data_IF_275032719217
#
_entry.id   IF_275032719217
#
_cell.length_a   1.000
_cell.length_b   1.000
_cell.length_c   1.000
_cell.angle_alpha   90.00
_cell.angle_beta   90.00
_cell.angle_gamma   90.00
#
_symmetry.space_group_name_H-M   'P 1'
#
loop_
_entity.id
_entity.type
_entity.pdbx_description
1 polymer ?
#
# COMPACT_ATOMS: atom_id res chain seq x y z
N UNK A 1 28.32 -5.62 -6.63
CA UNK A 1 27.46 -5.55 -5.47
C UNK A 1 27.32 -4.14 -4.99
N UNK A 2 28.17 -3.04 -4.63
CA UNK A 2 27.96 -1.52 -4.31
C UNK A 2 27.40 -0.46 -4.80
N UNK A 3 26.83 -0.25 -6.06
CA UNK A 3 25.99 -0.06 -6.72
C UNK A 3 24.54 0.45 -6.05
N UNK A 4 24.29 -1.09 -5.64
CA UNK A 4 22.71 -1.45 -5.07
C UNK A 4 22.53 -0.65 -3.42
N UNK A 5 23.56 -1.21 -2.59
CA UNK A 5 23.63 -0.13 -1.76
C UNK A 5 23.41 0.94 -1.71
N UNK A 6 24.24 1.76 -2.29
CA UNK A 6 24.11 3.04 -2.66
C UNK A 6 23.02 3.58 -3.11
N UNK A 7 22.09 3.18 -3.83
CA UNK A 7 20.63 3.42 -4.15
C UNK A 7 19.88 3.29 -2.99
N UNK A 8 20.13 2.62 -2.50
CA UNK A 8 18.85 1.98 -1.17
C UNK A 8 19.07 2.88 -0.19
N UNK A 9 20.37 3.46 -0.06
CA UNK A 9 20.89 3.95 0.75
C UNK A 9 20.49 5.67 1.22
N UNK A 10 20.95 6.00 -0.47
CA UNK A 10 20.49 7.69 -0.91
C UNK A 10 18.51 7.43 -0.94
N UNK A 11 18.18 6.69 -0.95
CA UNK A 11 16.66 6.54 -0.99
C UNK A 11 16.51 6.73 0.70
N UNK A 12 17.03 6.13 1.50
CA UNK A 12 16.63 6.14 2.94
C UNK A 12 17.07 7.09 3.58
N UNK A 13 18.08 7.90 3.34
CA UNK A 13 18.65 9.48 3.45
C UNK A 13 17.62 10.27 2.97
N UNK A 14 17.18 10.23 2.05
CA UNK A 14 15.90 11.10 1.22
C UNK A 14 14.57 11.29 1.67
N UNK A 15 14.68 10.14 2.62
CA UNK A 15 13.17 9.72 2.93
C UNK A 15 13.35 9.79 4.23
N UNK A 16 14.42 9.92 4.76
CA UNK A 16 14.49 10.34 5.95
C UNK A 16 15.10 12.08 6.33
N UNK A 17 15.24 12.63 5.59
CA UNK A 17 15.41 14.04 4.99
C UNK A 17 14.15 14.87 4.69
N UNK A 18 13.25 13.86 4.30
CA UNK A 18 11.15 14.62 3.83
C UNK A 18 10.81 14.50 5.16
N UNK A 19 10.99 13.68 6.09
CA UNK A 19 10.80 13.25 7.62
C UNK A 19 11.17 14.74 8.45
N UNK A 20 12.32 14.44 8.41
CA UNK A 20 13.02 15.35 9.34
C UNK A 20 12.82 17.20 8.79
N UNK A 21 12.05 17.63 7.62
CA UNK A 21 11.70 18.53 7.10
C UNK A 21 10.35 19.62 7.54
N UNK A 22 9.76 18.02 8.19
CA UNK A 22 7.96 18.71 8.27
C UNK A 22 7.80 19.03 9.63
N UNK A 23 8.86 18.23 10.23
CA UNK A 23 8.86 18.47 11.87
C UNK A 23 9.39 20.24 12.39
N UNK A 24 10.07 20.46 11.70
CA UNK A 24 10.24 22.20 11.53
C UNK A 24 8.86 23.13 11.32
N UNK A 25 8.09 23.04 10.84
CA UNK A 25 6.97 23.78 10.65
C UNK A 25 5.75 23.83 11.34
N UNK A 26 5.95 22.82 12.17
CA UNK A 26 4.72 22.86 13.57
C UNK A 26 5.23 23.41 14.56
N UNK A 27 5.99 23.85 14.80
CA UNK A 27 6.25 24.45 15.89
C UNK A 27 6.44 26.39 16.27
N UNK A 28 5.57 26.50 15.26
CA UNK A 28 5.89 28.01 14.96
C UNK A 28 4.56 29.05 15.23
N UNK A 29 3.43 28.14 15.68
CA UNK A 29 2.26 28.84 16.21
C UNK A 29 2.12 29.92 16.99
N UNK A 30 2.11 30.86 17.32
CA UNK A 30 2.42 31.59 18.78
C UNK A 30 1.03 31.26 19.42
N UNK A 31 1.21 31.46 20.68
CA UNK A 31 0.50 31.09 21.84
C UNK A 31 -0.47 32.19 21.98
N UNK A 32 -1.55 32.23 21.89
CA UNK A 32 -2.27 33.62 22.30
C UNK A 32 -1.94 34.22 23.36
N UNK A 33 -1.83 35.59 23.57
CA UNK A 33 -1.37 36.44 24.64
C UNK A 33 -2.84 36.15 25.75
N UNK A 34 -2.28 36.01 26.73
CA UNK A 34 -3.27 36.27 27.83
C UNK A 34 -3.12 37.17 28.52
N UNK A 35 -4.10 38.39 28.53
CA UNK A 35 -4.10 39.45 29.06
C UNK A 35 -4.85 38.89 30.82
N UNK A 36 -3.97 39.53 31.90
CA UNK A 36 -3.96 39.27 32.86
C UNK A 36 -5.13 40.12 33.69
N UNK A 37 -5.81 39.36 34.07
CA UNK A 37 -6.52 39.79 35.61
C UNK A 37 -6.57 39.52 36.57
N UNK A 38 -5.88 39.44 37.64
CA UNK A 38 -5.81 39.09 39.08
C UNK A 38 -7.34 38.85 39.59
N UNK A 39 -7.18 37.67 40.63
CA UNK A 39 -7.47 37.26 41.66
C UNK A 39 -7.42 36.07 42.20
N UNK A 40 -7.00 35.53 43.50
CA UNK A 40 -7.09 34.66 44.26
C UNK A 40 -7.02 33.25 43.24
N UNK A 41 -5.69 32.37 44.38
CA UNK A 41 -5.38 31.21 43.70
C UNK A 41 -6.48 29.89 44.20
N UNK A 42 -7.54 29.80 43.21
CA UNK A 42 -8.73 28.65 43.53
C UNK A 42 -7.54 27.41 43.15
N UNK A 43 -8.07 26.30 43.47
CA UNK A 43 -6.90 25.15 43.46
C UNK A 43 -7.57 24.72 41.87
N UNK A 44 -6.32 24.43 40.84
CA UNK A 44 -6.31 24.27 39.64
C UNK A 44 -7.21 22.78 39.92
N UNK A 45 -8.24 22.68 38.98
CA UNK A 45 -8.63 21.40 38.74
C UNK A 45 -7.36 20.45 38.30
N UNK A 46 -7.25 19.12 39.60
CA UNK A 46 -6.36 18.27 38.98
C UNK A 46 -6.89 17.38 37.85
N UNK A 47 -6.54 17.66 36.75
CA UNK A 47 -6.74 16.77 35.46
C UNK A 47 -6.33 15.41 35.98
N UNK A 48 -7.58 14.49 36.10
CA UNK A 48 -7.05 12.92 35.90
C UNK A 48 -5.44 13.02 34.79
N UNK A 49 -4.79 12.50 35.16
CA UNK A 49 -3.33 12.33 34.26
C UNK A 49 -3.50 10.64 33.58
N UNK A 50 -4.15 11.18 32.78
CA UNK A 50 -4.70 9.47 31.88
C UNK A 50 -3.66 8.88 31.68
N UNK A 51 -4.28 7.40 32.46
CA UNK A 51 -3.11 6.38 32.85
C UNK A 51 -2.12 5.85 31.38
N UNK A 52 -1.31 6.11 31.73
CA UNK A 52 0.06 6.27 30.96
C UNK A 52 -0.09 4.84 30.63
N UNK A 53 0.57 4.62 29.49
CA UNK A 53 0.75 2.94 28.92
C UNK A 53 2.23 2.84 29.20
N UNK A 54 1.83 1.90 30.51
CA UNK A 54 2.76 0.78 30.87
C UNK A 54 4.09 0.37 29.96
N UNK A 55 3.75 0.22 28.88
CA UNK A 55 4.31 -0.15 27.72
C UNK A 55 5.90 0.44 27.26
N UNK A 56 6.69 0.60 27.50
CA UNK A 56 7.85 1.46 26.68
C UNK A 56 7.67 1.70 25.25
N UNK A 57 7.67 2.83 24.68
CA UNK A 57 7.57 3.07 23.26
C UNK A 57 8.49 2.12 22.48
N UNK A 58 9.77 2.02 22.63
CA UNK A 58 10.26 1.31 21.67
C UNK A 58 9.93 -0.03 21.45
N UNK A 59 9.17 -1.13 22.48
CA UNK A 59 8.46 -1.76 22.36
C UNK A 59 7.65 -2.03 21.17
N UNK A 60 6.87 -0.98 21.08
CA UNK A 60 6.12 -0.92 19.44
C UNK A 60 6.97 -0.84 18.28
N UNK A 61 7.62 -0.01 18.74
CA UNK A 61 9.10 -0.10 17.42
C UNK A 61 8.98 -1.05 16.41
N UNK A 62 9.87 -2.07 17.87
CA UNK A 62 10.22 -3.34 17.53
C UNK A 62 9.17 -4.43 17.09
N UNK A 63 7.87 -3.92 18.03
CA UNK A 63 7.10 -4.83 17.13
C UNK A 63 6.43 -4.58 15.60
N UNK A 64 6.15 -3.39 15.08
CA UNK A 64 6.31 -3.14 13.93
C UNK A 64 7.15 -3.45 12.90
N UNK A 65 8.41 -3.04 13.72
CA UNK A 65 9.78 -3.95 12.38
C UNK A 65 9.60 -5.39 12.34
N UNK A 66 9.27 -6.20 13.44
CA UNK A 66 9.30 -7.67 13.18
C UNK A 66 8.36 -8.06 12.54
N UNK A 67 6.50 -7.35 12.70
CA UNK A 67 5.75 -7.79 12.13
C UNK A 67 5.74 -7.30 10.27
N UNK A 68 6.33 -6.30 10.33
CA UNK A 68 6.18 -5.74 8.67
C UNK A 68 7.61 -6.58 8.06
N UNK A 69 8.54 -7.02 8.58
CA UNK A 69 9.51 -8.09 8.53
C UNK A 69 8.65 -8.72 7.40
N UNK A 70 7.47 -10.05 8.91
CA UNK A 70 7.29 -11.06 8.33
C UNK A 70 6.26 -10.14 6.91
N UNK A 71 5.19 -9.54 7.29
CA UNK A 71 4.54 -9.12 6.13
C UNK A 71 5.16 -8.27 5.20
N UNK A 72 6.84 -8.33 4.84
CA UNK A 72 7.77 -7.96 3.61
C UNK A 72 7.63 -9.58 2.96
N UNK A 73 7.86 -10.33 3.92
CA UNK A 73 8.12 -12.07 3.01
C UNK A 73 6.83 -11.96 2.79
N UNK A 74 5.65 -12.10 3.64
CA UNK A 74 4.10 -12.69 2.92
C UNK A 74 3.51 -12.11 1.62
N UNK A 75 4.01 -10.82 1.60
CA UNK A 75 3.59 -9.72 0.47
C UNK A 75 4.15 -10.10 -1.34
N UNK A 76 5.79 -10.63 -0.56
CA UNK A 76 6.13 -10.52 -2.48
C UNK A 76 5.75 -12.34 -2.35
N UNK A 77 5.52 -13.07 -1.40
CA UNK A 77 5.19 -14.61 -1.84
C UNK A 77 3.55 -14.69 -2.35
N UNK A 78 2.76 -13.69 -1.77
CA UNK A 78 1.50 -13.80 -2.13
C UNK A 78 1.01 -12.62 -3.15
N UNK A 79 1.97 -12.03 -4.02
CA UNK A 79 1.72 -11.53 -5.18
C UNK A 79 1.17 -10.36 -4.49
N UNK A 80 0.67 -9.80 -2.89
CA UNK A 80 -0.27 -8.63 -2.74
C UNK A 80 0.87 -7.39 -2.39
N UNK A 81 0.42 -6.36 -2.34
CA UNK A 81 0.66 -5.27 -1.89
C UNK A 81 1.26 -4.94 -0.42
N UNK A 82 2.47 -4.72 0.09
CA UNK A 82 2.44 -4.92 1.73
C UNK A 82 1.11 -4.16 2.05
N UNK A 83 1.25 -2.85 1.91
CA UNK A 83 -0.08 -1.85 2.16
C UNK A 83 -1.30 -3.01 2.80
N UNK A 84 -1.83 -3.88 1.52
CA UNK A 84 -3.31 -4.75 1.88
C UNK A 84 -2.98 -5.60 3.08
N UNK A 85 -1.60 -6.15 3.68
CA UNK A 85 -1.73 -6.77 5.00
C UNK A 85 -1.28 -5.66 6.61
N UNK A 86 -0.35 -4.51 5.89
CA UNK A 86 -0.47 -3.90 6.60
C UNK A 86 -0.95 -3.26 7.46
N UNK A 87 -2.15 -2.73 7.17
CA UNK A 87 -3.20 -1.53 7.08
C UNK A 87 -4.37 -2.38 8.09
N UNK A 88 -4.87 -3.29 8.17
CA UNK A 88 -6.11 -4.15 8.75
C UNK A 88 -5.27 -4.76 9.62
N UNK A 89 -3.88 -5.26 9.73
CA UNK A 89 -3.12 -5.83 10.81
C UNK A 89 -2.46 -4.99 11.84
N UNK A 90 -2.19 -4.26 11.52
CA UNK A 90 -1.76 -2.98 12.49
C UNK A 90 -3.03 -1.77 12.91
N UNK A 91 -3.53 -1.61 11.83
CA UNK A 91 -4.90 -1.16 12.14
C UNK A 91 -5.61 -2.00 13.35
N UNK A 92 -5.89 -3.35 13.61
CA UNK A 92 -6.50 -4.44 14.49
C UNK A 92 -5.67 -4.49 15.64
N UNK A 93 -4.86 -4.58 15.23
CA UNK A 93 -3.84 -5.08 16.61
C UNK A 93 -3.26 -4.17 17.32
N UNK A 94 -2.91 -3.16 16.82
CA UNK A 94 -1.70 -1.88 17.56
C UNK A 94 -3.04 -1.48 17.88
N UNK A 95 -2.50 0.14 19.18
CA UNK A 95 -3.43 0.76 19.75
C UNK A 95 -2.68 2.25 18.86
N UNK A 96 -3.47 2.11 17.22
CA UNK A 96 -2.51 3.22 16.87
C UNK A 96 -4.18 3.83 16.21
N UNK A 97 -3.77 5.57 16.08
CA UNK A 97 -5.31 5.74 15.37
C UNK A 97 -5.05 5.23 13.47
N UNK A 98 -6.39 4.91 13.39
CA UNK A 98 -6.38 4.50 11.68
C UNK A 98 -6.04 5.56 11.01
N UNK A 99 -5.70 6.45 10.81
CA UNK A 99 -5.22 7.47 9.65
C UNK A 99 -3.46 7.68 9.60
N UNK A 100 -3.40 7.52 10.68
CA UNK A 100 -1.45 7.18 11.21
C UNK A 100 -1.34 5.80 10.49
N UNK A 101 -1.91 4.79 10.57
CA UNK A 101 -2.05 3.36 9.93
C UNK A 101 -1.97 3.50 8.50
N UNK A 102 -3.10 4.06 8.08
CA UNK A 102 -3.42 4.87 6.59
C UNK A 102 -2.19 5.03 5.72
N UNK A 103 -1.72 6.45 6.65
CA UNK A 103 -0.82 7.43 5.78
C UNK A 103 0.59 6.00 5.91
N UNK A 104 0.80 5.45 6.67
CA UNK A 104 1.98 4.64 6.83
C UNK A 104 1.98 3.82 6.03
N UNK A 105 1.05 2.87 5.43
CA UNK A 105 0.07 1.74 4.57
C UNK A 105 0.99 1.98 3.48
N UNK A 106 0.53 3.28 2.99
CA UNK A 106 0.86 3.72 1.36
C UNK A 106 2.01 3.99 1.77
N UNK A 107 3.39 4.16 2.04
CA UNK A 107 4.27 4.51 2.38
C UNK A 107 5.06 3.35 2.68
N UNK A 108 4.22 2.16 3.14
CA UNK A 108 4.73 0.64 3.59
C UNK A 108 4.61 0.01 1.78
N UNK A 109 3.90 0.18 1.49
CA UNK A 109 3.35 -0.34 0.35
C UNK A 109 4.23 0.40 -1.00
N UNK A 110 4.66 1.11 -1.23
CA UNK A 110 5.71 2.40 -1.94
C UNK A 110 6.85 1.55 -1.68
N UNK A 111 7.28 1.37 -0.47
CA UNK A 111 8.94 1.13 -0.15
C UNK A 111 9.14 -0.68 -0.33
N UNK A 112 8.30 -1.37 -0.39
CA UNK A 112 7.66 -2.89 -0.81
C UNK A 112 7.94 -2.59 -2.16
N UNK A 113 7.10 -2.21 -3.27
CA UNK A 113 7.05 -1.52 -4.15
C UNK A 113 8.75 -1.18 -5.41
N UNK A 114 9.03 -0.32 -4.35
CA UNK A 114 10.51 0.50 -4.86
C UNK A 114 11.90 -0.81 -4.69
N UNK A 115 11.34 -1.77 -3.38
CA UNK A 115 12.49 -2.65 -3.33
C UNK A 115 12.70 -3.77 -4.49
N UNK A 116 11.27 -3.99 -4.69
CA UNK A 116 10.88 -4.80 -6.09
C UNK A 116 11.16 -4.40 -7.53
N UNK A 117 10.57 -3.19 -8.03
CA UNK A 117 10.46 -2.15 -8.78
C UNK A 117 12.04 -2.08 -9.86
N UNK A 118 13.34 -2.43 -9.32
CA UNK A 118 14.53 -2.08 -10.54
C UNK A 118 14.81 -3.42 -10.84
N UNK A 119 14.33 -4.57 -10.60
CA UNK A 119 14.97 -5.78 -10.48
C UNK A 119 14.02 -6.41 -11.90
N UNK A 120 12.45 -5.78 -11.77
CA UNK A 120 11.48 -6.10 -12.81
C UNK A 120 11.75 -5.26 -14.08
N UNK A 121 11.92 -3.94 -13.82
CA UNK A 121 12.53 -2.88 -15.03
C UNK A 121 13.43 -3.75 -15.81
N UNK A 122 14.57 -3.93 -15.54
CA UNK A 122 16.17 -4.55 -15.89
C UNK A 122 15.13 -5.90 -17.01
N UNK A 123 14.62 -6.64 -16.42
CA UNK A 123 13.99 -7.61 -17.27
C UNK A 123 12.59 -7.47 -18.29
N UNK A 124 12.24 -6.00 -18.70
CA UNK A 124 11.49 -5.56 -19.70
C UNK A 124 10.30 -6.35 -19.26
N UNK A 125 10.12 -6.77 -18.27
CA UNK A 125 8.84 -7.25 -17.74
C UNK A 125 7.56 -5.96 -17.46
N UNK A 126 7.81 -4.83 -16.77
CA UNK A 126 7.18 -3.65 -17.21
C UNK A 126 6.66 -2.91 -18.10
N UNK A 127 5.54 -2.67 -18.60
CA UNK A 127 4.77 -1.83 -19.54
C UNK A 127 4.58 -0.42 -19.16
N UNK A 128 5.44 0.09 -19.49
CA UNK A 128 5.38 1.95 -19.28
C UNK A 128 4.38 2.50 -20.13
N UNK A 129 3.81 1.93 -21.34
CA UNK A 129 2.63 1.91 -22.40
C UNK A 129 1.63 2.13 -21.28
N UNK A 130 1.11 0.61 -20.77
CA UNK A 130 0.35 0.25 -20.36
C UNK A 130 0.28 1.19 -19.06
N UNK A 131 1.01 1.04 -18.15
CA UNK A 131 1.40 1.98 -16.98
C UNK A 131 0.86 3.34 -16.78
N UNK A 132 1.13 4.20 -18.11
CA UNK A 132 1.27 5.74 -17.99
C UNK A 132 -0.05 5.96 -17.72
N UNK A 133 -1.19 5.63 -18.68
CA UNK A 133 -2.36 6.30 -19.00
C UNK A 133 -2.96 5.82 -17.64
N UNK A 134 -3.17 4.62 -16.91
CA UNK A 134 -3.71 3.96 -15.79
C UNK A 134 -2.96 4.64 -14.42
N UNK A 135 -1.76 5.08 -14.24
CA UNK A 135 -1.29 5.99 -13.27
C UNK A 135 -1.65 7.02 -13.52
N UNK A 136 -2.13 7.17 -14.17
CA UNK A 136 -2.22 8.93 -14.59
C UNK A 136 -4.14 9.26 -13.73
N UNK A 137 -5.21 8.31 -14.14
CA UNK A 137 -5.97 7.93 -13.66
C UNK A 137 -5.99 7.51 -12.20
N UNK A 138 -5.41 6.45 -12.16
CA UNK A 138 -5.66 5.73 -10.40
C UNK A 138 -4.78 6.98 -9.36
N UNK A 139 -3.96 7.60 -9.93
CA UNK A 139 -2.95 8.79 -8.69
C UNK A 139 -3.88 9.66 -8.58
N UNK A 140 -4.86 10.28 -9.61
CA UNK A 140 -5.58 11.22 -9.82
C UNK A 140 -7.18 11.21 -8.48
N UNK A 141 -7.26 9.75 -8.93
CA UNK A 141 -8.36 8.75 -8.62
C UNK A 141 -7.98 8.24 -6.82
N UNK A 142 -6.57 8.19 -6.55
CA UNK A 142 -5.96 8.12 -4.98
C UNK A 142 -5.95 9.52 -4.15
N UNK A 143 -5.79 10.54 -5.13
CA UNK A 143 -5.51 11.71 -3.99
C UNK A 143 -6.72 11.96 -3.58
N UNK A 144 -8.05 11.43 -4.32
CA UNK A 144 -9.83 11.95 -4.09
C UNK A 144 -10.21 11.17 -2.76
N UNK A 145 -9.40 9.95 -3.15
CA UNK A 145 -9.18 8.79 -1.91
C UNK A 145 -9.21 9.01 -0.83
N UNK A 146 -7.82 9.73 -0.60
CA UNK A 146 -7.06 9.67 0.69
C UNK A 146 -8.15 11.29 1.17
N UNK A 147 -8.12 12.28 0.38
CA UNK A 147 -8.93 13.29 1.30
C UNK A 147 -10.50 12.78 1.54
N UNK A 148 -10.93 11.77 0.59
CA UNK A 148 -12.44 11.69 1.69
C UNK A 148 -12.46 10.75 2.87
N UNK A 149 -11.24 9.64 2.81
CA UNK A 149 -10.90 8.60 3.68
C UNK A 149 -10.38 9.66 5.25
N UNK A 150 -10.09 10.87 4.84
CA UNK A 150 -9.63 11.30 5.75
C UNK A 150 -10.49 12.52 6.62
N UNK A 151 -11.65 12.21 5.65
CA UNK A 151 -12.74 13.50 5.96
C UNK A 151 -13.80 12.65 6.70
N UNK A 152 -13.81 11.21 6.44
CA UNK A 152 -14.71 10.16 7.43
C UNK A 152 -14.23 9.54 8.63
N UNK A 153 -15.36 9.38 9.40
CA UNK A 153 -15.47 9.09 10.83
C UNK A 153 -14.50 7.52 11.08
N UNK A 154 -13.70 7.30 12.11
CA UNK A 154 -12.96 5.78 12.04
C UNK A 154 -13.96 4.94 12.06
N UNK A 155 -15.26 4.79 12.53
CA UNK A 155 -15.83 3.54 12.69
C UNK A 155 -16.66 2.84 10.94
N UNK A 156 -16.34 4.39 10.81
CA UNK A 156 -17.01 4.37 8.85
C UNK A 156 -16.19 3.81 8.37
N UNK A 157 -14.83 4.44 8.42
CA UNK A 157 -13.66 3.55 7.84
C UNK A 157 -13.30 2.18 7.82
N UNK A 158 -13.38 1.87 9.36
CA UNK A 158 -13.21 0.65 9.95
C UNK A 158 -14.36 -0.10 9.22
N UNK A 159 -14.76 -0.10 8.72
CA UNK A 159 -16.42 -0.92 8.48
C UNK A 159 -16.05 -1.03 7.06
N UNK A 160 -15.94 0.32 6.21
CA UNK A 160 -15.54 -0.02 4.60
C UNK A 160 -14.36 -0.71 4.63
N UNK A 161 -13.55 -0.97 5.22
CA UNK A 161 -11.81 -1.35 4.80
C UNK A 161 -12.43 -2.63 5.19
N UNK A 162 -13.05 -3.06 6.78
CA UNK A 162 -13.35 -4.82 6.83
C UNK A 162 -14.25 -5.05 5.09
N UNK A 163 -14.82 -4.65 5.13
CA UNK A 163 -16.01 -4.89 4.13
C UNK A 163 -15.14 -5.25 2.32
N UNK A 164 -14.26 -3.92 2.25
CA UNK A 164 -13.55 -4.31 0.79
C UNK A 164 -12.56 -5.39 1.11
N UNK A 165 -11.94 -5.53 2.48
CA UNK A 165 -10.62 -7.17 2.32
C UNK A 165 -11.70 -8.08 2.53
N UNK A 166 -12.36 -8.59 3.06
CA UNK A 166 -13.51 -9.52 2.78
C UNK A 166 -13.51 -9.63 0.93
N UNK A 167 -14.02 -8.55 0.60
CA UNK A 167 -13.96 -8.67 -0.79
C UNK A 167 -12.96 -9.13 -2.24
N UNK A 168 -11.99 -8.38 -1.67
CA UNK A 168 -10.57 -8.93 -1.61
C UNK A 168 -10.12 -10.48 -1.36
N UNK A 169 -10.21 -10.64 -0.26
CA UNK A 169 -10.22 -12.04 -0.36
C UNK A 169 -11.35 -13.12 -0.72
N UNK A 170 -12.78 -12.72 -1.46
CA UNK A 170 -13.51 -13.27 -1.99
C UNK A 170 -12.69 -13.17 -3.77
N UNK A 171 -12.09 -12.19 -3.85
CA UNK A 171 -11.09 -12.62 -5.46
C UNK A 171 -10.38 -13.13 -5.47
N UNK A 172 -9.43 -13.21 -4.40
CA UNK A 172 -8.48 -14.02 -4.09
C UNK A 172 -8.27 -15.20 -4.17
N UNK A 173 -9.71 -15.64 -3.55
CA UNK A 173 -9.65 -17.22 -3.24
C UNK A 173 -10.37 -17.87 -4.49
N UNK A 174 -11.00 -16.94 -5.36
CA UNK A 174 -11.98 -17.57 -6.52
C UNK A 174 -11.04 -16.84 -8.17
N UNK A 175 -10.57 -16.21 -8.02
CA UNK A 175 -9.64 -15.62 -9.08
C UNK A 175 -9.00 -16.84 -9.69
N UNK A 176 -8.67 -17.49 -10.94
CA UNK A 176 -8.24 -18.64 -11.56
C UNK A 176 -7.13 -17.59 -12.28
N UNK A 177 -5.82 -17.26 -11.91
CA UNK A 177 -4.88 -16.25 -12.82
C UNK A 177 -4.60 -17.50 -14.28
N UNK A 178 -4.50 -16.59 -15.13
CA UNK A 178 -3.91 -17.15 -16.57
C UNK A 178 -2.49 -16.64 -16.75
N UNK A 179 -2.00 -17.26 -17.05
CA UNK A 179 -0.51 -16.85 -17.19
C UNK A 179 -0.68 -16.79 -18.45
N UNK A 180 -1.19 -17.09 -19.94
CA UNK A 180 -0.72 -16.32 -20.80
C UNK A 180 -2.55 -16.32 -21.76
N UNK A 181 -2.85 -15.21 -21.31
CA UNK A 181 -4.34 -14.78 -21.77
C UNK A 181 -4.13 -14.40 -23.20
N UNK A 182 -5.02 -15.24 -23.96
CA UNK A 182 -5.31 -14.88 -25.52
C UNK A 182 -6.18 -13.89 -25.79
N UNK A 183 -5.95 -12.44 -26.30
CA UNK A 183 -6.66 -11.31 -26.46
C UNK A 183 -6.56 -11.18 -28.24
N UNK A 184 -7.67 -11.52 -28.90
CA UNK A 184 -8.01 -12.35 -30.56
C UNK A 184 -7.80 -11.04 -31.16
N UNK A 185 -8.33 -9.33 -30.38
CA UNK A 185 -7.59 -8.20 -31.41
C UNK A 185 -7.68 -7.24 -30.05
N UNK A 186 -6.99 -6.10 -30.08
CA UNK A 186 -6.64 -4.86 -29.48
C UNK A 186 -7.86 -4.15 -29.84
N UNK A 187 -8.57 -3.64 -28.40
CA UNK A 187 -9.13 -2.27 -28.59
C UNK A 187 -8.70 -0.98 -29.28
N UNK A 188 -9.68 -0.20 -30.06
CA UNK A 188 -9.33 1.05 -30.30
C UNK A 188 -8.12 1.83 -29.19
N UNK A 189 -8.45 1.78 -28.54
CA UNK A 189 -7.99 2.49 -27.16
C UNK A 189 -6.40 1.97 -27.08
N UNK A 190 -6.96 0.66 -27.12
CA UNK A 190 -5.25 -0.22 -26.70
C UNK A 190 -3.96 0.46 -27.98
N UNK A 191 -4.64 -0.10 -29.45
CA UNK A 191 -4.63 0.44 -30.50
C UNK A 191 -3.82 1.79 -31.10
N UNK A 192 -4.49 3.07 -30.26
CA UNK A 192 -4.20 4.52 -30.42
C UNK A 192 -2.82 4.55 -28.61
N UNK A 193 -2.97 4.12 -28.18
CA UNK A 193 -1.98 4.20 -27.08
C UNK A 193 -0.72 3.19 -26.98
N UNK A 194 -0.92 2.26 -28.40
CA UNK A 194 0.55 1.54 -28.21
C UNK A 194 0.48 0.49 -27.63
N UNK A 195 -0.09 -0.36 -26.54
CA UNK A 195 -0.56 -0.65 -25.34
C UNK A 195 -0.55 -2.53 -26.21
N UNK A 196 1.04 -2.71 -26.91
CA UNK A 196 1.60 -4.16 -26.98
C UNK A 196 2.88 -3.90 -26.74
N UNK A 197 3.20 -5.33 -26.66
CA UNK A 197 4.67 -5.63 -26.92
C UNK A 197 5.50 -7.17 -26.77
N UNK A 198 6.55 -7.57 -26.76
CA UNK A 198 6.86 -8.65 -26.95
C UNK A 198 8.07 -8.54 -25.63
N UNK A 199 7.64 -9.77 -24.95
CA UNK A 199 8.77 -10.11 -24.31
C UNK A 199 9.05 -11.81 -23.63
N UNK A 200 10.36 -11.90 -23.63
CA UNK A 200 10.66 -13.25 -23.84
C UNK A 200 10.51 -14.12 -22.26
N UNK A 201 9.90 -15.20 -22.47
CA UNK A 201 9.03 -16.13 -21.55
C UNK A 201 10.28 -16.93 -21.02
N UNK A 202 11.20 -17.13 -19.91
CA UNK A 202 12.20 -17.86 -19.67
C UNK A 202 12.06 -19.18 -19.42
N UNK A 203 10.68 -19.09 -18.97
CA UNK A 203 10.31 -20.40 -18.09
C UNK A 203 10.11 -21.74 -19.45
N UNK A 204 9.36 -21.25 -20.91
CA UNK A 204 9.34 -21.98 -21.85
C UNK A 204 10.41 -21.54 -23.38
N UNK A 205 11.24 -20.53 -22.95
CA UNK A 205 12.28 -20.18 -23.88
C UNK A 205 11.80 -19.43 -25.49
N UNK A 206 10.55 -18.73 -25.17
CA UNK A 206 10.00 -17.94 -26.40
C UNK A 206 9.54 -16.80 -26.29
N UNK A 207 9.93 -16.40 -27.38
CA UNK A 207 8.97 -14.59 -27.16
C UNK A 207 7.51 -14.69 -27.09
N UNK A 208 7.04 -13.90 -26.54
CA UNK A 208 5.40 -13.82 -26.38
C UNK A 208 4.88 -12.55 -26.58
N UNK A 209 4.49 -12.46 -27.56
CA UNK A 209 3.47 -11.40 -28.15
C UNK A 209 2.34 -10.97 -27.61
N UNK A 210 2.02 -9.81 -26.77
CA UNK A 210 0.71 -9.55 -26.24
C UNK A 210 0.49 -8.25 -26.19
N UNK A 211 -1.08 -7.91 -26.11
CA UNK A 211 -1.53 -7.02 -26.08
C UNK A 211 -3.36 -7.19 -25.14
N UNK A 212 -3.65 -5.71 -25.23
CA UNK A 212 -4.93 -5.97 -24.33
C UNK A 212 -6.38 -5.14 -25.02
N UNK A 213 -7.20 -5.70 -24.06
CA UNK A 213 -8.93 -5.56 -24.74
C UNK A 213 -9.21 -4.83 -23.73
N UNK A 214 -10.80 -4.22 -23.73
CA UNK A 214 -11.51 -4.05 -23.29
C UNK A 214 -10.67 -2.60 -21.98
N UNK A 215 -9.92 -2.10 -22.61
CA UNK A 215 -8.89 -0.98 -21.89
C UNK A 215 -10.48 0.18 -21.25
N UNK A 216 -11.02 0.97 -21.72
CA UNK A 216 -12.01 1.87 -21.17
C UNK A 216 -12.30 0.98 -19.89
N UNK A 217 -13.12 0.30 -19.90
CA UNK A 217 -13.73 -0.96 -19.02
C UNK A 217 -12.53 -0.86 -17.37
N UNK A 218 -11.21 -1.56 -18.04
CA UNK A 218 -10.13 -1.26 -17.18
C UNK A 218 -9.73 0.41 -16.19
N UNK A 219 -9.58 1.18 -17.51
CA UNK A 219 -9.53 2.75 -16.76
C UNK A 219 -10.41 2.87 -15.46
N UNK A 220 -11.98 2.66 -16.06
CA UNK A 220 -12.78 2.76 -15.43
C UNK A 220 -12.36 2.29 -13.40
N UNK A 221 -12.61 1.04 -13.89
CA UNK A 221 -11.87 0.07 -12.76
C UNK A 221 -11.21 0.74 -11.99
N UNK A 222 -10.01 1.55 -12.63
CA UNK A 222 -8.54 1.70 -11.97
C UNK A 222 -9.21 3.38 -11.37
N UNK A 223 -10.40 4.09 -11.60
CA UNK A 223 -10.76 4.96 -10.99
C UNK A 223 -10.83 4.80 -9.75
N UNK A 224 -12.13 3.40 -9.32
CA UNK A 224 -12.77 2.87 -8.40
C UNK A 224 -11.21 2.43 -7.37
N UNK A 225 -10.61 1.39 -8.11
CA UNK A 225 -9.57 1.32 -7.25
C UNK A 225 -8.32 1.98 -6.72
N UNK A 226 -8.35 3.29 -7.26
CA UNK A 226 -7.17 4.65 -7.03
C UNK A 226 -8.04 5.55 -5.99
N UNK A 227 -9.49 5.40 -5.36
CA UNK A 227 -10.02 6.04 -4.14
C UNK A 227 -9.88 5.17 -3.36
N UNK A 228 -10.09 3.50 -3.69
CA UNK A 228 -10.36 2.67 -2.34
C UNK A 228 -8.75 2.57 -2.20
N UNK A 229 -7.57 2.47 -2.96
CA UNK A 229 -6.53 2.68 -2.41
C UNK A 229 -5.58 3.97 -1.77
N UNK A 230 -6.24 5.09 -1.70
CA UNK A 230 -6.21 6.26 -1.23
C UNK A 230 -6.81 6.37 0.05
N UNK A 231 -7.80 5.64 -0.19
CA UNK A 231 -9.35 5.88 1.15
C UNK A 231 -8.54 4.95 2.28
N UNK A 232 -8.23 4.03 2.34
CA UNK A 232 -7.92 2.80 2.58
C UNK A 232 -6.32 2.51 3.39
N UNK A 233 -5.52 3.37 2.29
CA UNK A 233 -4.34 3.36 2.48
C UNK A 233 -3.25 1.78 2.14
N UNK A 234 -4.17 1.55 1.77
CA UNK A 234 -3.63 -0.41 1.29
C UNK A 234 -3.05 -0.37 0.09
N UNK A 235 -2.62 0.79 -0.80
CA UNK A 235 -1.83 0.84 -1.84
C UNK A 235 -3.10 -0.11 -3.07
N UNK A 236 -2.88 -0.13 -4.23
CA UNK A 236 -3.62 -0.52 -5.37
C UNK A 236 -3.79 -2.26 -5.95
N UNK A 237 -1.81 -2.52 -5.39
CA UNK A 237 -1.39 -3.79 -5.64
C UNK A 237 -2.74 -5.46 -5.67
N UNK A 238 -3.64 -5.39 -4.71
CA UNK A 238 -4.53 -5.81 -4.75
C UNK A 238 -5.53 -6.07 -5.94
N UNK A 239 -5.33 -5.30 -6.49
CA UNK A 239 -6.48 -5.46 -7.41
C UNK A 239 -5.97 -4.76 -9.26
N UNK A 240 -4.57 -4.14 -8.78
CA UNK A 240 -3.91 -3.74 -10.21
C UNK A 240 -3.92 -5.36 -10.99
N UNK A 241 -3.09 -6.32 -10.33
CA UNK A 241 -2.86 -7.38 -11.32
C UNK A 241 -4.11 -8.44 -11.73
N UNK A 242 -5.20 -8.32 -10.71
CA UNK A 242 -6.43 -8.80 -11.39
C UNK A 242 -7.16 -8.15 -12.76
N UNK A 243 -7.22 -6.75 -12.40
CA UNK A 243 -7.84 -6.24 -13.47
C UNK A 243 -7.07 -6.31 -15.01
N UNK A 244 -5.70 -5.68 -14.77
CA UNK A 244 -4.63 -5.86 -15.63
C UNK A 244 -4.70 -7.18 -16.47
N UNK A 245 -4.48 -8.36 -15.95
CA UNK A 245 -4.36 -9.80 -16.64
C UNK A 245 -5.85 -10.38 -16.26
N UNK A 246 -6.75 -10.47 -15.77
CA UNK A 246 -8.20 -11.05 -16.02
C UNK A 246 -9.35 -10.27 -17.03
N UNK A 247 -9.34 -9.18 -16.86
CA UNK A 247 -10.03 -8.16 -17.26
C UNK A 247 -9.48 -7.78 -19.15
N UNK A 248 -7.98 -7.06 -18.75
CA UNK A 248 -7.20 -6.29 -19.82
C UNK A 248 -6.80 -7.47 -21.07
N UNK A 249 -6.54 -8.59 -19.93
CA UNK A 249 -5.69 -9.89 -21.10
C UNK A 249 -4.16 -9.73 -21.22
N UNK A 250 -3.80 -8.57 -20.17
CA UNK A 250 -2.24 -8.49 -19.73
C UNK A 250 -1.34 -9.93 -19.21
N UNK A 251 -0.13 -10.51 -19.65
CA UNK A 251 0.38 -11.67 -19.51
C UNK A 251 0.80 -11.43 -17.46
N UNK A 252 0.24 -12.65 -16.99
CA UNK A 252 0.74 -12.46 -15.69
C UNK A 252 1.56 -11.78 -15.52
N UNK A 253 3.15 -12.01 -15.81
CA UNK A 253 4.04 -11.38 -15.51
C UNK A 253 4.11 -10.05 -15.86
N UNK A 254 3.83 -9.49 -16.93
CA UNK A 254 3.91 -7.71 -17.13
C UNK A 254 2.65 -7.39 -16.32
N UNK A 255 1.31 -7.59 -16.32
CA UNK A 255 0.22 -7.40 -15.22
C UNK A 255 1.22 -7.02 -13.40
N UNK A 256 1.85 -7.91 -13.25
CA UNK A 256 2.56 -7.86 -11.69
C UNK A 256 3.82 -6.88 -11.89
N UNK A 257 4.78 -6.67 -12.68
CA UNK A 257 5.75 -5.77 -12.58
C UNK A 257 4.78 -4.61 -13.12
N UNK A 258 4.23 -4.90 -14.04
CA UNK A 258 3.51 -3.18 -14.35
C UNK A 258 3.02 -2.62 -13.04
N UNK A 259 2.56 -3.58 -12.19
CA UNK A 259 1.47 -3.30 -10.82
C UNK A 259 2.22 -2.35 -9.60
N UNK A 260 3.47 -3.47 -9.99
CA UNK A 260 4.73 -2.86 -9.20
C UNK A 260 4.91 -1.39 -9.56
N UNK A 261 5.23 -1.26 -10.69
CA UNK A 261 5.52 0.27 -11.22
C UNK A 261 4.16 1.65 -11.12
N UNK A 262 3.06 0.76 -11.30
CA UNK A 262 1.79 1.75 -10.85
C UNK A 262 1.81 1.93 -9.23
N UNK A 263 2.19 1.29 -8.48
CA UNK A 263 1.88 1.50 -6.87
C UNK A 263 2.94 2.74 -6.70
N UNK A 264 3.84 3.05 -7.41
CA UNK A 264 4.99 3.89 -6.34
C UNK A 264 4.64 5.30 -7.21
N UNK A 265 3.66 5.45 -7.79
CA UNK A 265 3.03 6.54 -8.45
C UNK A 265 1.81 6.52 -7.57
N UNK A 266 0.96 5.83 -8.02
CA UNK A 266 -0.47 6.12 -7.05
C UNK A 266 0.09 6.33 -5.47
N UNK A 267 0.91 5.12 -4.66
CA UNK A 267 0.62 5.05 -3.17
C UNK A 267 1.78 6.58 -3.18
N UNK A 268 2.80 7.09 -3.22
CA UNK A 268 3.15 8.30 -3.97
C UNK A 268 1.87 9.70 -3.69
N UNK A 269 1.23 9.46 -4.72
CA UNK A 269 0.14 10.62 -4.77
C UNK A 269 -0.72 10.58 -3.55
N UNK A 270 -1.13 9.34 -3.31
CA UNK A 270 -2.02 9.28 -2.13
C UNK A 270 -1.13 9.76 -0.62
N UNK A 271 0.25 9.33 -0.93
CA UNK A 271 0.72 9.24 0.30
C UNK A 271 1.12 10.83 1.03
N UNK A 272 1.17 11.72 0.24
CA UNK A 272 1.46 13.07 -0.27
C UNK A 272 0.28 13.81 0.64
N UNK A 273 -1.05 13.41 0.29
CA UNK A 273 -1.85 14.21 0.86
C UNK A 273 -2.45 13.50 2.53
N UNK A 274 -2.10 12.52 2.80
CA UNK A 274 -1.56 12.11 4.76
C UNK A 274 -0.20 12.86 4.84
N UNK A 275 0.89 12.95 4.32
CA UNK A 275 1.53 13.77 5.17
C UNK A 275 1.21 15.17 4.96
N UNK A 276 0.40 15.52 4.34
CA UNK A 276 -0.16 17.47 4.42
C UNK A 276 -0.77 17.41 5.33
N UNK A 277 -1.53 16.37 5.89
CA UNK A 277 -2.63 16.45 6.59
C UNK A 277 -1.86 16.28 7.97
N UNK A 278 -0.37 16.09 8.38
CA UNK A 278 0.02 15.79 9.37
C UNK A 278 -0.50 14.25 10.44
N UNK A 279 -1.35 13.05 9.15
CA UNK A 279 -1.41 11.86 9.23
C UNK A 279 -0.58 10.76 8.99
N UNK A 280 0.78 11.21 9.48
CA UNK A 280 1.90 10.14 9.64
C UNK A 280 3.52 10.31 10.17
N UNK A 281 3.19 9.53 11.30
CA UNK A 281 3.97 9.59 12.48
C UNK A 281 4.98 8.25 12.43
N UNK A 282 6.65 9.15 12.13
CA UNK A 282 7.51 8.51 11.79
C UNK A 282 7.79 7.56 12.61
N UNK A 283 7.22 7.39 13.83
CA UNK A 283 7.63 6.31 14.53
C UNK A 283 7.16 4.77 14.15
N UNK A 284 5.95 5.04 13.39
CA UNK A 284 5.24 3.93 13.17
C UNK A 284 5.91 3.67 11.63
N UNK A 285 6.13 4.69 10.96
CA UNK A 285 6.71 4.65 9.17
C UNK A 285 7.81 3.91 9.46
N UNK A 286 8.92 4.74 10.02
CA UNK A 286 10.66 4.33 9.83
C UNK A 286 10.84 2.97 10.28
N UNK A 287 10.29 2.09 11.54
CA UNK A 287 10.66 1.06 11.59
C UNK A 287 9.31 -0.21 10.22
N UNK A 288 8.75 0.09 10.10
CA UNK A 288 7.94 -0.73 9.28
C UNK A 288 8.32 -0.71 7.42
N UNK A 289 8.78 0.87 7.08
CA UNK A 289 9.71 0.66 6.07
C UNK A 289 10.93 -0.05 5.97
N UNK A 290 11.38 0.00 6.93
CA UNK A 290 12.73 -0.74 7.21
C UNK A 290 12.34 -2.16 7.23
N UNK A 291 11.55 -2.91 7.77
CA UNK A 291 10.88 -4.40 7.96
C UNK A 291 10.46 -4.88 6.73
N UNK A 292 9.71 -4.02 5.92
CA UNK A 292 8.74 -4.53 4.80
C UNK A 292 10.16 -4.58 3.74
N UNK A 293 11.06 -3.78 3.49
CA UNK A 293 12.40 -3.74 2.76
C UNK A 293 12.82 -5.03 2.59
N UNK A 294 13.25 -5.22 4.24
CA UNK A 294 14.27 -6.22 4.30
C UNK A 294 13.36 -7.57 3.96
N UNK A 295 12.02 -7.47 4.56
CA UNK A 295 11.07 -8.73 4.39
C UNK A 295 10.90 -8.84 3.31
N UNK A 296 10.96 -8.00 2.03
CA UNK A 296 10.48 -8.54 0.45
C UNK A 296 11.57 -8.53 -0.33
N UNK A 297 13.00 -8.16 0.01
CA UNK A 297 14.18 -8.74 -0.36
C UNK A 297 14.51 -10.23 -0.14
N UNK A 298 14.31 -10.75 1.02
CA UNK A 298 14.24 -12.32 1.77
C UNK A 298 12.62 -12.73 0.72
N UNK A 299 11.77 -11.82 0.82
CA UNK A 299 10.65 -13.01 0.32
C UNK A 299 11.03 -13.17 -0.94
N UNK A 300 11.66 -12.30 -2.27
CA UNK A 300 11.98 -12.68 -3.20
C UNK A 300 12.79 -14.24 -3.37
N UNK A 301 13.94 -14.68 -2.48
CA UNK A 301 14.49 -14.81 -2.32
C UNK A 301 13.73 -16.51 -2.40
N UNK A 302 12.79 -16.51 -1.26
CA UNK A 302 12.01 -17.62 -1.04
C UNK A 302 11.22 -17.75 -1.87
N UNK A 303 10.33 -17.06 -2.57
CA UNK A 303 9.58 -17.22 -3.63
C UNK A 303 9.81 -18.48 -4.51
N UNK A 304 10.88 -18.66 -5.13
CA UNK A 304 11.76 -19.42 -6.29
C UNK A 304 11.89 -20.70 -6.02
N UNK A 305 11.75 -20.87 -4.48
CA UNK A 305 11.89 -22.24 -3.71
C UNK A 305 10.62 -22.57 -3.26
N UNK A 306 9.59 -21.73 -2.90
CA UNK A 306 7.73 -22.01 -2.31
C UNK A 306 7.06 -22.64 -3.52
N UNK A 307 6.08 -23.70 -2.91
CA UNK A 307 4.82 -23.45 -3.37
C UNK A 307 3.89 -22.27 -3.27
N UNK A 308 3.34 -21.82 -4.20
CA UNK A 308 2.65 -21.08 -4.06
C UNK A 308 1.37 -21.00 -3.91
N UNK A 309 0.42 -22.23 -3.68
CA UNK A 309 -0.63 -22.53 -3.07
C UNK A 309 -0.77 -22.58 -1.92
N UNK A 310 0.62 -22.93 -0.86
CA UNK A 310 0.38 -23.16 0.43
C UNK A 310 0.43 -21.43 0.99
N UNK A 311 1.15 -20.49 0.63
CA UNK A 311 1.20 -19.45 0.74
C UNK A 311 -0.11 -18.66 0.16
N UNK A 312 -0.68 -18.62 -0.64
CA UNK A 312 -2.13 -18.23 -1.03
C UNK A 312 -2.86 -18.11 -0.17
N UNK A 313 -3.32 -19.63 0.10
CA UNK A 313 -3.99 -19.87 1.22
C UNK A 313 -3.64 -19.33 2.80
N UNK A 314 -2.54 -18.80 2.57
CA UNK A 314 -1.87 -18.74 4.46
C UNK A 314 -2.17 -16.91 4.34
N UNK A 315 -2.21 -16.26 3.05
CA UNK A 315 -2.52 -15.01 3.07
C UNK A 315 -4.31 -14.94 3.09
N UNK A 316 -4.73 -14.98 2.31
CA UNK A 316 -6.05 -15.91 2.54
C UNK A 316 -7.07 -15.72 3.61
N UNK A 317 -6.40 -16.95 4.32
CA UNK A 317 -6.42 -16.96 6.33
C UNK A 317 -6.31 -15.58 6.90
N UNK A 318 -5.37 -14.96 6.67
CA UNK A 318 -4.84 -13.72 7.43
C UNK A 318 -5.61 -12.08 7.17
N UNK A 319 -5.91 -12.08 6.11
CA UNK A 319 -6.53 -11.11 5.46
C UNK A 319 -8.21 -11.49 5.49
N UNK A 320 -8.59 -12.67 5.62
CA UNK A 320 -10.39 -12.96 6.01
C UNK A 320 -10.10 -12.65 7.93
N UNK A 321 -9.36 -12.77 8.54
CA UNK A 321 -9.22 -12.74 10.30
C UNK A 321 -9.32 -11.24 10.47
N UNK A 322 -8.41 -10.43 9.77
CA UNK A 322 -7.96 -9.07 9.73
C UNK A 322 -9.40 -8.36 9.18
N UNK A 323 -9.95 -8.72 8.37
CA UNK A 323 -10.91 -7.70 7.55
C UNK A 323 -12.11 -8.10 8.47
N UNK A 324 -12.19 -9.50 9.19
CA UNK A 324 -13.53 -9.49 10.11
C UNK A 324 -13.56 -8.63 11.18
N UNK A 325 -12.13 -8.64 11.66
CA UNK A 325 -11.92 -8.14 13.19
C UNK A 325 -12.38 -6.15 12.88
N UNK A 326 -11.60 -6.19 11.62
CA UNK A 326 -11.80 -4.22 11.18
C UNK A 326 -13.29 -3.75 10.88
N UNK A 327 -14.09 -4.96 10.60
CA UNK A 327 -15.73 -4.60 10.14
C UNK A 327 -16.41 -4.91 11.28
N UNK A 328 -15.87 -5.81 12.17
CA UNK A 328 -16.48 -5.85 13.90
C UNK A 328 -16.13 -4.46 14.53
N UNK A 329 -15.02 -4.17 14.60
CA UNK A 329 -14.27 -3.04 14.77
C UNK A 329 -15.59 -1.98 14.82
N UNK A 330 -15.21 -1.68 13.41
CA UNK A 330 -16.10 -0.62 12.76
C UNK A 330 -17.38 -0.57 13.29
N UNK A 331 -18.15 -1.86 13.07
CA UNK A 331 -19.60 -1.85 13.50
C UNK A 331 -19.94 -1.71 14.89
N UNK A 332 -18.82 -1.35 16.06
CA UNK A 332 -18.96 -1.19 17.55
C UNK A 332 -19.39 -2.75 18.11
N UNK A 333 -19.09 -3.70 17.56
CA UNK A 333 -19.52 -4.95 18.29
C UNK A 333 -17.93 -5.51 19.04
N UNK A 334 -16.56 -5.38 18.53
CA UNK A 334 -15.42 -5.50 19.15
C UNK A 334 -15.13 -4.15 19.17
N UNK A 335 -13.93 -4.01 20.56
CA UNK A 335 -13.19 -2.94 20.92
C UNK A 335 -11.87 -3.46 20.54
#
# INVERSE_FOLDING_TARGET
MTQRYAILLIITIAIAGLMTGGVAIASSAPAPAVQGHGDSPAAAPVVPVAPQSTTPWWVWTLALFIVTFILGILAVLGGVGGGVLFVPIVGGFFPFNIDFVRGAGLLVALAGALAAGPGLLKRNLASLRLALPVALIASSAAIVGAMIGLALKPNVVNTLLGATILFIVAIMATAKKSDFPVVPKPDNLAQSLGIMGIYREESIGKDVEWTVHKTPMGLALFVVIGIMAGMFGLGAGWANVPVLNLLMGAPLKISVATSKFLLSITDTSAAWVYLNQGAVLPMIVVPSLVGIMLGSMIGVKILAKSKPKAIKYMVIGLLFFAGLRSLLKGLGIWN
#
